data_IF_580693159215
#
_entry.id   IF_580693159215
#
_cell.length_a   1.000
_cell.length_b   1.000
_cell.length_c   1.000
_cell.angle_alpha   90.00
_cell.angle_beta   90.00
_cell.angle_gamma   90.00
#
_symmetry.space_group_name_H-M   'P 1'
#
loop_
_entity.id
_entity.type
_entity.pdbx_description
1 polymer ?
#
# COMPACT_ATOMS: atom_id res chain seq x y z
N UNK A 1 -17.28 -19.91 12.86
CA UNK A 1 -16.06 -19.55 13.21
C UNK A 1 -15.59 -18.35 12.31
N UNK A 2 -16.24 -17.96 10.78
CA UNK A 2 -16.37 -16.88 10.31
C UNK A 2 -15.97 -15.61 11.06
N UNK A 3 -16.35 -15.20 12.01
CA UNK A 3 -16.70 -13.74 12.72
C UNK A 3 -15.32 -13.66 13.34
N UNK A 4 -14.44 -14.65 13.78
CA UNK A 4 -13.43 -14.03 14.37
C UNK A 4 -12.43 -14.37 13.10
N UNK A 5 -12.36 -14.45 12.18
CA UNK A 5 -11.70 -14.37 10.81
C UNK A 5 -11.63 -13.11 10.43
N UNK A 6 -13.08 -12.54 10.33
CA UNK A 6 -13.44 -11.43 9.94
C UNK A 6 -13.17 -10.34 10.69
N UNK A 7 -13.03 -10.13 11.60
CA UNK A 7 -12.31 -9.64 12.98
C UNK A 7 -10.78 -9.59 12.66
N UNK A 8 -10.09 -10.21 12.89
CA UNK A 8 -8.47 -10.22 12.49
C UNK A 8 -8.23 -9.71 11.25
N UNK A 9 -9.08 -9.84 10.19
CA UNK A 9 -8.65 -9.20 9.03
C UNK A 9 -9.17 -7.84 9.44
N UNK A 10 -10.17 -7.11 9.89
CA UNK A 10 -9.94 -5.83 9.90
C UNK A 10 -9.08 -5.01 10.41
N UNK A 11 -8.90 -5.84 12.16
CA UNK A 11 -7.33 -5.49 12.96
C UNK A 11 -6.11 -5.19 11.99
N UNK A 12 -6.09 -6.08 11.15
CA UNK A 12 -4.72 -6.01 9.60
C UNK A 12 -4.72 -5.08 9.45
N UNK A 13 -6.28 -4.68 8.23
CA UNK A 13 -6.42 -3.09 7.76
C UNK A 13 -5.94 -2.23 8.46
N UNK A 14 -6.53 -2.08 9.50
CA UNK A 14 -6.44 -0.93 10.73
C UNK A 14 -5.16 -0.47 11.01
N UNK A 15 -4.19 -1.98 11.40
CA UNK A 15 -2.97 -1.21 11.68
C UNK A 15 -2.02 -1.03 9.77
N UNK A 16 -2.59 -1.33 8.89
CA UNK A 16 -2.45 -1.45 8.10
C UNK A 16 -2.34 -0.02 7.01
N UNK A 17 -3.74 0.93 7.28
CA UNK A 17 -3.63 2.02 7.67
C UNK A 17 -3.09 2.78 7.70
N UNK A 18 -2.95 2.38 9.40
CA UNK A 18 -1.82 3.29 10.43
C UNK A 18 -0.38 3.53 10.53
N UNK A 19 0.17 2.33 10.18
CA UNK A 19 1.24 2.52 9.79
C UNK A 19 1.83 4.02 8.40
N UNK A 20 0.66 2.80 7.23
CA UNK A 20 0.92 3.51 5.56
C UNK A 20 0.68 5.47 5.87
N UNK A 21 -0.12 6.26 6.96
CA UNK A 21 -0.50 7.49 7.22
C UNK A 21 0.67 8.13 8.29
N UNK A 22 1.37 6.80 8.73
CA UNK A 22 2.41 8.04 9.43
C UNK A 22 3.52 7.78 8.74
N UNK A 23 3.78 6.35 7.62
CA UNK A 23 4.93 7.07 6.76
C UNK A 23 4.93 8.27 6.04
N UNK A 24 3.31 8.55 5.58
CA UNK A 24 3.04 9.63 4.25
C UNK A 24 2.97 10.50 5.27
N UNK A 25 3.24 10.86 6.37
CA UNK A 25 2.67 12.02 6.92
C UNK A 25 4.40 12.75 7.81
N UNK A 26 5.30 11.46 7.73
CA UNK A 26 6.25 11.91 8.36
C UNK A 26 7.57 11.03 7.22
N UNK A 27 8.06 11.28 6.74
CA UNK A 27 8.77 9.95 5.58
C UNK A 27 9.79 10.20 5.94
N UNK A 28 10.65 11.02 6.91
CA UNK A 28 12.06 10.94 7.12
C UNK A 28 12.28 10.90 8.39
N UNK A 29 11.23 10.29 9.30
CA UNK A 29 11.25 9.62 10.75
C UNK A 29 12.08 7.72 10.41
N UNK A 30 12.83 7.53 10.73
CA UNK A 30 13.37 6.08 10.88
C UNK A 30 12.48 5.61 11.67
N UNK A 31 11.99 5.64 12.79
CA UNK A 31 11.33 4.54 13.61
C UNK A 31 9.91 4.62 12.62
N UNK A 32 9.55 5.07 11.89
CA UNK A 32 8.07 4.39 11.45
C UNK A 32 8.64 3.31 10.51
N UNK A 33 9.73 3.55 9.61
CA UNK A 33 10.01 2.54 8.89
C UNK A 33 10.32 1.16 9.86
N UNK A 34 11.27 1.18 10.63
CA UNK A 34 11.14 0.41 11.96
C UNK A 34 9.98 -0.47 12.16
N UNK A 35 9.24 0.28 12.75
CA UNK A 35 7.88 -0.22 12.96
C UNK A 35 7.16 -1.11 11.80
N UNK A 36 7.01 -0.62 10.78
CA UNK A 36 6.80 -1.74 9.72
C UNK A 36 7.14 -2.85 8.97
N UNK A 37 8.57 -2.16 9.51
CA UNK A 37 9.62 -3.72 8.60
C UNK A 37 9.24 -4.69 10.32
N UNK A 38 9.35 -4.46 11.84
CA UNK A 38 9.05 -5.27 12.81
C UNK A 38 7.47 -5.65 12.48
N UNK A 39 6.58 -4.86 12.14
CA UNK A 39 5.44 -5.42 12.15
C UNK A 39 4.83 -6.95 10.90
N UNK A 40 5.50 -6.15 9.61
CA UNK A 40 5.62 -6.87 8.59
C UNK A 40 5.89 -8.67 8.37
N UNK A 41 7.10 -8.31 9.24
CA UNK A 41 7.93 -9.57 10.05
C UNK A 41 7.18 -10.85 10.84
N UNK A 42 6.29 -10.26 11.67
CA UNK A 42 5.76 -11.10 12.45
C UNK A 42 4.62 -12.08 11.47
N UNK A 43 3.48 -11.81 10.71
CA UNK A 43 3.13 -12.61 10.18
C UNK A 43 2.68 -12.22 8.38
N UNK A 44 2.97 -13.28 7.28
CA UNK A 44 2.80 -12.92 6.40
C UNK A 44 1.30 -12.36 6.14
N UNK A 45 0.75 -12.41 6.28
CA UNK A 45 -0.89 -11.71 6.05
C UNK A 45 -0.54 -10.72 6.14
N UNK A 46 0.28 -9.69 7.14
CA UNK A 46 0.74 -8.19 7.54
C UNK A 46 1.15 -7.92 5.75
N UNK A 47 2.46 -8.55 5.27
CA UNK A 47 3.00 -8.20 4.26
C UNK A 47 1.95 -8.17 3.05
N UNK A 48 0.86 -9.07 3.02
CA UNK A 48 -0.54 -9.50 1.76
C UNK A 48 -0.94 -7.67 2.04
N UNK A 49 -1.52 -6.89 2.96
CA UNK A 49 -2.11 -6.48 3.53
C UNK A 49 -1.63 -5.22 3.29
N UNK A 50 -0.40 -4.82 3.49
CA UNK A 50 0.48 -3.99 3.25
C UNK A 50 0.75 -3.78 1.31
N UNK A 51 0.99 -4.47 0.90
CA UNK A 51 1.17 -5.03 -0.54
C UNK A 51 -0.18 -4.59 -1.12
N UNK A 52 -1.12 -4.98 -1.00
CA UNK A 52 -2.48 -4.38 -1.04
C UNK A 52 -3.16 -3.09 -1.05
N UNK A 53 -2.45 -2.52 0.30
CA UNK A 53 -2.67 -1.06 0.12
C UNK A 53 -1.92 -0.17 -0.57
N UNK A 54 -0.38 -0.40 -0.60
CA UNK A 54 0.30 0.04 -2.08
C UNK A 54 -0.23 -0.14 -3.55
N UNK A 55 -0.67 -1.12 -3.72
CA UNK A 55 -1.38 -1.18 -5.07
C UNK A 55 -2.73 -0.56 -5.57
N UNK A 56 -3.75 -0.31 -4.37
CA UNK A 56 -4.49 0.20 -4.24
C UNK A 56 -4.17 1.99 -4.32
N UNK A 57 -3.31 2.51 -3.73
CA UNK A 57 -2.80 3.56 -3.47
C UNK A 57 -2.17 4.15 -5.01
N UNK A 58 -1.42 3.65 -5.50
CA UNK A 58 -0.75 3.52 -7.06
C UNK A 58 -2.07 3.53 -8.25
N UNK A 59 -2.96 2.42 -7.68
CA UNK A 59 -4.03 2.47 -9.29
C UNK A 59 -5.05 3.45 -8.52
N UNK A 60 -5.33 4.47 -7.57
CA UNK A 60 -5.82 5.23 -7.56
C UNK A 60 -5.44 6.71 -7.77
N UNK A 61 -4.04 6.74 -7.57
CA UNK A 61 -3.07 7.72 -7.90
C UNK A 61 -3.25 7.87 -9.66
N UNK A 62 -2.96 7.15 -10.01
CA UNK A 62 -3.08 6.74 -11.77
C UNK A 62 -4.30 7.03 -12.58
N UNK A 63 -5.41 6.82 -12.09
CA UNK A 63 -7.12 6.87 -12.30
C UNK A 63 -6.87 8.33 -12.00
N UNK A 64 -7.17 8.71 -10.98
CA UNK A 64 -6.66 10.57 -10.44
C UNK A 64 -6.46 11.21 -11.60
N UNK A 65 -4.94 11.41 -11.76
CA UNK A 65 -3.79 12.03 -12.62
C UNK A 65 -4.53 11.53 -14.10
N UNK A 66 -5.63 10.62 -14.68
CA UNK A 66 -6.29 10.37 -16.15
C UNK A 66 -7.13 11.88 -16.07
N UNK A 67 -8.09 11.35 -14.98
CA UNK A 67 -9.03 12.29 -15.13
C UNK A 67 -8.76 13.83 -14.90
N UNK A 68 -8.05 14.13 -14.79
CA UNK A 68 -7.38 15.45 -14.40
C UNK A 68 -7.11 15.79 -15.43
N UNK A 69 -6.52 15.43 -16.79
CA UNK A 69 -5.35 15.63 -17.64
C UNK A 69 -4.42 15.61 -17.38
N UNK A 70 -3.94 15.53 -16.22
CA UNK A 70 -2.34 15.30 -15.45
C UNK A 70 -1.37 14.62 -16.29
N UNK A 71 0.08 14.86 -16.78
CA UNK A 71 0.55 13.92 -17.74
C UNK A 71 1.15 12.75 -16.32
N UNK A 72 0.90 11.24 -16.55
CA UNK A 72 1.56 10.13 -16.09
C UNK A 72 2.72 9.73 -16.17
N UNK A 73 3.84 10.94 -16.85
CA UNK A 73 5.23 10.82 -17.36
C UNK A 73 6.17 10.28 -16.48
N UNK A 74 6.26 10.25 -15.40
CA UNK A 74 6.95 9.96 -14.11
C UNK A 74 6.60 8.86 -13.42
N UNK A 75 5.34 8.04 -13.59
CA UNK A 75 4.95 6.70 -13.43
C UNK A 75 5.10 5.87 -14.65
N UNK A 76 5.01 6.51 -15.62
CA UNK A 76 5.05 5.66 -17.05
C UNK A 76 6.13 5.04 -17.36
N UNK A 77 6.98 5.58 -17.29
CA UNK A 77 8.48 5.23 -17.26
C UNK A 77 9.17 4.23 -17.30
N UNK A 78 8.50 3.77 -16.00
CA UNK A 78 8.98 2.15 -15.52
C UNK A 78 8.19 1.07 -15.61
N UNK A 79 7.56 1.24 -16.12
CA UNK A 79 6.45 0.18 -16.37
C UNK A 79 7.20 -0.50 -18.01
N UNK A 80 8.05 -1.62 -17.83
CA UNK A 80 7.78 -2.58 -19.25
C UNK A 80 6.50 -2.58 -20.51
N UNK A 81 6.76 -2.44 -22.04
CA UNK A 81 5.67 -2.70 -22.41
C UNK A 81 5.33 -4.17 -22.16
N UNK A 82 3.86 -3.88 -22.44
CA UNK A 82 2.85 -5.14 -22.02
C UNK A 82 3.02 -5.58 -23.54
N UNK A 83 3.52 -6.32 -23.78
CA UNK A 83 3.84 -7.20 -25.16
C UNK A 83 2.55 -8.32 -25.31
N UNK A 84 1.49 -7.56 -25.71
CA UNK A 84 0.28 -8.14 -26.55
C UNK A 84 0.53 -9.47 -27.77
N UNK A 85 0.65 -10.65 -27.35
CA UNK A 85 0.54 -11.80 -28.21
C UNK A 85 -0.70 -11.89 -29.01
#
# INVERSE_FOLDING_TARGET
MEEKSENVMDQIWDRTLELFIKIHDCPDNPKHFDNLVHWLNEDPAHLKAFNELGQIWMATGIALAREIGQPLSDLERDQPPLMMH
#
